data_IF_402088008673
#
_entry.id   IF_402088008673
#
_cell.length_a   1.000
_cell.length_b   1.000
_cell.length_c   1.000
_cell.angle_alpha   90.00
_cell.angle_beta   90.00
_cell.angle_gamma   90.00
#
_symmetry.space_group_name_H-M   'P 1'
#
loop_
_entity.id
_entity.type
_entity.pdbx_description
1 polymer ?
#
# COMPACT_ATOMS: atom_id res chain seq x y z
N UNK A 1 -15.38 17.44 -3.87
CA UNK A 1 -15.12 17.49 -2.80
C UNK A 1 -13.46 17.32 -3.12
N UNK A 2 -12.32 17.72 -2.35
CA UNK A 2 -11.20 17.26 -2.40
C UNK A 2 -10.95 15.90 -1.47
N UNK A 3 -10.63 14.48 -1.93
CA UNK A 3 -10.38 14.01 -0.86
C UNK A 3 -8.59 14.12 0.00
N UNK A 4 -8.74 13.77 1.31
CA UNK A 4 -7.62 14.39 2.02
C UNK A 4 -6.97 13.44 1.98
N UNK A 5 -5.35 13.77 1.87
CA UNK A 5 -4.29 12.37 1.51
C UNK A 5 -3.62 12.20 2.79
N UNK A 6 -3.06 11.44 3.43
CA UNK A 6 -2.21 10.98 5.12
C UNK A 6 -1.25 10.41 4.46
N UNK A 7 -0.05 10.41 4.15
CA UNK A 7 1.49 9.25 3.97
C UNK A 7 1.90 9.22 5.07
N UNK A 8 2.13 7.70 5.55
CA UNK A 8 2.07 7.50 6.73
C UNK A 8 3.89 6.57 6.08
N UNK A 9 5.00 6.80 6.88
CA UNK A 9 6.51 6.37 6.29
C UNK A 9 6.89 6.23 7.47
N UNK A 10 8.28 6.00 7.11
CA UNK A 10 9.01 4.97 8.75
C UNK A 10 10.62 5.07 7.90
N UNK A 11 11.56 4.41 9.23
CA UNK A 11 13.09 4.59 8.42
C UNK A 11 13.45 3.38 8.49
N UNK A 12 12.56 2.22 8.61
CA UNK A 12 12.64 1.08 7.98
C UNK A 12 11.61 0.33 7.44
N UNK A 13 11.74 -0.97 7.18
CA UNK A 13 10.45 -1.90 6.73
C UNK A 13 10.56 -2.37 8.68
N UNK A 14 9.13 -3.18 8.94
CA UNK A 14 8.51 -3.59 10.36
C UNK A 14 8.77 -2.16 11.11
N UNK A 15 8.97 -1.20 11.42
CA UNK A 15 9.28 -0.42 12.18
C UNK A 15 7.93 0.42 12.74
N UNK A 16 6.88 -0.43 12.09
CA UNK A 16 4.61 -0.49 12.30
C UNK A 16 4.55 0.68 11.45
N UNK A 17 4.81 1.19 10.04
CA UNK A 17 3.79 1.86 9.15
C UNK A 17 2.85 0.95 9.41
N UNK A 18 2.47 0.01 8.94
CA UNK A 18 1.04 -0.62 8.65
C UNK A 18 0.19 -0.37 9.70
N UNK A 19 1.02 -0.57 10.66
CA UNK A 19 0.22 -0.61 12.05
C UNK A 19 -0.39 0.52 12.59
N UNK A 20 0.86 1.76 12.51
CA UNK A 20 -0.21 3.26 12.42
C UNK A 20 -1.09 3.31 11.60
N UNK A 21 -1.24 3.12 10.17
CA UNK A 21 -1.94 3.39 8.78
C UNK A 21 -3.20 2.47 9.40
N UNK A 22 -2.96 1.53 10.24
CA UNK A 22 -4.34 0.70 10.44
C UNK A 22 -4.94 1.17 12.09
N UNK A 23 -4.61 1.74 12.68
CA UNK A 23 -4.97 2.72 13.90
C UNK A 23 -5.78 4.31 13.19
N UNK A 24 -4.81 4.85 12.57
CA UNK A 24 -5.51 5.94 11.77
C UNK A 24 -6.61 5.53 10.98
N UNK A 25 -6.77 4.35 10.04
CA UNK A 25 -7.52 4.00 9.53
C UNK A 25 -8.95 4.00 10.43
N UNK A 26 -8.72 3.44 11.11
CA UNK A 26 -10.19 3.07 12.07
C UNK A 26 -10.74 4.47 12.98
N UNK A 27 -10.05 5.21 13.43
CA UNK A 27 -10.02 6.48 13.74
C UNK A 27 -11.07 7.36 12.87
N UNK A 28 -10.29 7.63 11.99
CA UNK A 28 -11.10 8.63 10.35
C UNK A 28 -12.31 7.48 10.54
N UNK A 29 -12.53 6.31 10.14
CA UNK A 29 -13.87 5.63 10.04
C UNK A 29 -14.71 5.70 11.26
N UNK A 30 -14.19 5.37 12.56
CA UNK A 30 -15.02 6.00 13.92
C UNK A 30 -15.98 7.29 13.98
N UNK A 31 -14.74 8.27 13.16
CA UNK A 31 -15.02 9.89 13.00
C UNK A 31 -16.34 10.02 11.49
N UNK A 32 -16.80 8.98 11.21
CA UNK A 32 -17.92 8.81 10.00
C UNK A 32 -17.55 8.94 9.07
N UNK A 33 -16.30 9.59 8.31
CA UNK A 33 -15.52 9.11 7.53
C UNK A 33 -15.48 8.12 6.31
N UNK A 34 -16.13 8.68 4.98
CA UNK A 34 -15.47 7.14 4.11
C UNK A 34 -14.06 6.66 3.68
N UNK A 35 -13.13 6.22 4.31
CA UNK A 35 -12.16 5.92 3.84
C UNK A 35 -11.74 4.75 3.00
N UNK A 36 -10.06 5.36 2.47
CA UNK A 36 -9.22 4.16 1.57
C UNK A 36 -7.74 3.97 2.43
N UNK A 37 -7.55 3.00 1.98
CA UNK A 37 -5.94 2.67 2.22
C UNK A 37 -5.37 2.55 0.90
N UNK A 38 -4.49 2.62 0.97
CA UNK A 38 -3.48 2.87 -0.42
C UNK A 38 -2.26 2.22 -0.06
N UNK A 39 -1.88 1.26 -1.07
CA UNK A 39 -0.06 1.01 -0.69
C UNK A 39 0.13 1.08 -2.48
N UNK A 40 1.31 2.13 -2.41
CA UNK A 40 1.47 1.99 -4.14
C UNK A 40 2.06 0.94 -5.09
N UNK A 41 3.07 0.35 -4.00
CA UNK A 41 3.66 -0.95 -4.01
C UNK A 41 3.58 -1.57 -3.14
N UNK A 42 3.86 -2.94 -3.65
CA UNK A 42 3.66 -4.16 -2.20
C UNK A 42 4.56 -5.13 -2.81
N UNK A 43 5.64 -5.72 -2.09
CA UNK A 43 6.75 -6.62 -1.93
C UNK A 43 6.63 -7.60 -0.84
N UNK A 44 7.29 -8.97 -1.16
CA UNK A 44 7.15 -9.85 0.11
C UNK A 44 6.30 -10.77 0.01
N UNK A 45 5.51 -11.18 -0.33
CA UNK A 45 4.94 -12.50 -0.13
C UNK A 45 4.83 -13.71 0.51
N UNK A 46 4.11 -13.46 1.19
CA UNK A 46 4.04 -14.93 2.40
C UNK A 46 3.19 -16.17 1.26
N UNK A 47 4.61 -17.11 1.19
CA UNK A 47 3.77 -18.53 -0.27
C UNK A 47 3.66 -19.53 1.41
N UNK A 48 2.24 -19.59 1.05
CA UNK A 48 1.88 -20.77 1.79
C UNK A 48 1.59 -21.97 0.94
N UNK A 49 1.81 -22.84 1.09
CA UNK A 49 1.52 -24.03 0.16
C UNK A 49 0.19 -24.52 0.35
N UNK A 50 -0.22 -24.38 -1.40
CA UNK A 50 -1.71 -24.46 -2.24
C UNK A 50 -2.06 -23.24 -1.79
N UNK A 51 -2.02 -22.57 -1.66
CA UNK A 51 -2.78 -20.79 -1.18
C UNK A 51 -2.00 -19.93 -2.16
N UNK A 52 -2.84 -18.66 -3.19
CA UNK A 52 -2.17 -17.81 -3.56
C UNK A 52 -1.43 -17.32 -3.07
N UNK A 53 -0.21 -16.27 -3.34
CA UNK A 53 0.57 -15.50 -2.56
C UNK A 53 -0.27 -14.40 -1.98
N UNK A 54 0.15 -13.86 -0.52
CA UNK A 54 -0.76 -13.10 -0.01
C UNK A 54 0.34 -12.07 0.78
N UNK A 55 -0.37 -10.69 1.34
CA UNK A 55 0.99 -9.74 1.83
C UNK A 55 0.36 -9.38 3.02
N UNK A 56 1.19 -9.41 4.19
CA UNK A 56 0.71 -9.50 5.69
C UNK A 56 0.17 -7.58 5.35
N UNK A 57 1.00 -6.67 5.20
CA UNK A 57 0.66 -5.61 4.89
C UNK A 57 -1.08 -5.34 4.65
N UNK A 58 -0.95 -5.54 3.42
CA UNK A 58 -2.59 -5.96 2.44
C UNK A 58 -3.55 -6.36 3.48
N UNK A 59 -3.45 -7.21 3.84
CA UNK A 59 -4.62 -8.09 4.77
C UNK A 59 -4.61 -7.08 6.04
N UNK A 60 -3.88 -6.67 6.47
CA UNK A 60 -3.97 -5.76 7.52
C UNK A 60 -4.79 -3.96 7.29
N UNK A 61 -4.33 -4.05 6.19
CA UNK A 61 -4.85 -2.47 5.52
C UNK A 61 -6.37 -3.09 5.33
N UNK A 62 -6.32 -4.01 4.45
CA UNK A 62 -7.88 -4.36 4.47
C UNK A 62 -9.13 -4.85 5.48
N UNK A 63 -8.46 -5.34 6.20
CA UNK A 63 -8.86 -5.52 7.45
C UNK A 63 -9.14 -4.35 8.15
N UNK A 64 -8.17 -3.21 8.50
CA UNK A 64 -8.87 -2.10 8.73
C UNK A 64 -10.36 -0.97 8.14
N UNK A 65 -9.83 -1.54 6.91
CA UNK A 65 -10.44 -0.34 5.87
C UNK A 65 -12.32 -0.95 6.59
N UNK A 66 -12.32 -2.97 6.39
CA UNK A 66 -13.17 -3.25 6.04
C UNK A 66 -14.21 -3.21 4.84
N UNK A 67 -15.73 -4.05 5.02
CA UNK A 67 -16.42 -4.24 3.57
C UNK A 67 -15.92 -4.57 2.61
N UNK A 68 -16.33 -4.54 1.40
CA UNK A 68 -16.02 -5.37 0.24
C UNK A 68 -14.48 -4.79 -0.83
N UNK A 69 -13.92 -4.11 0.24
CA UNK A 69 -12.54 -3.45 -0.67
C UNK A 69 -11.35 -4.92 -0.56
N UNK A 70 -11.31 -4.48 -2.19
CA UNK A 70 -10.64 -5.56 -2.52
C UNK A 70 -8.84 -5.43 -2.78
N UNK A 71 -8.12 -6.33 -1.82
CA UNK A 71 -6.28 -6.30 -2.48
C UNK A 71 -6.01 -5.71 -3.29
N UNK A 72 -6.64 -5.56 -4.70
CA UNK A 72 -6.36 -4.74 -5.95
C UNK A 72 -6.52 -3.10 -5.70
N UNK A 73 -7.79 -2.84 -5.05
CA UNK A 73 -8.00 -1.84 -4.94
C UNK A 73 -7.20 -0.67 -4.01
N UNK A 74 -6.65 -1.79 -3.25
CA UNK A 74 -5.50 -1.40 -1.72
C UNK A 74 -4.04 -1.23 -2.60
N UNK A 75 -3.57 -1.83 -3.93
CA UNK A 75 -2.19 -1.85 -4.20
C UNK A 75 -2.78 -3.16 -5.59
N UNK A 76 -2.19 -2.05 -6.60
CA UNK A 76 -2.16 -2.77 -7.99
C UNK A 76 -1.11 -3.40 -8.61
N UNK A 77 0.16 -2.85 -7.67
CA UNK A 77 1.43 -3.55 -7.88
C UNK A 77 1.98 -3.68 -6.45
N UNK A 78 2.22 -5.46 -7.25
CA UNK A 78 2.35 -6.71 -6.49
C UNK A 78 3.36 -7.40 -6.43
N UNK A 79 4.79 -8.11 -5.75
CA UNK A 79 5.62 -8.67 -6.00
C UNK A 79 5.91 -9.72 -5.61
N UNK A 80 6.70 -10.58 -5.37
CA UNK A 80 6.59 -12.05 -4.48
C UNK A 80 7.95 -11.87 -3.49
N UNK A 81 9.12 -11.34 -4.31
CA UNK A 81 10.77 -11.10 -3.39
C UNK A 81 10.46 -9.93 -2.22
N UNK A 82 11.02 -10.27 -1.26
CA UNK A 82 10.82 -9.47 -0.01
C UNK A 82 12.02 -8.50 -0.20
N UNK A 83 12.17 -8.07 -1.70
CA UNK A 83 13.63 -6.97 -2.07
C UNK A 83 12.87 -5.59 -2.13
N UNK A 84 13.20 -4.24 -2.27
CA UNK A 84 12.52 -3.13 -2.41
C UNK A 84 11.86 -3.08 -4.09
N UNK A 85 11.20 -2.93 -3.86
CA UNK A 85 10.03 -2.57 -5.31
C UNK A 85 10.24 -3.18 -6.62
N UNK A 86 11.56 -2.03 -7.02
CA UNK A 86 12.40 -2.33 -8.23
C UNK A 86 13.09 -3.67 -8.81
N UNK A 87 13.36 -4.16 -7.48
CA UNK A 87 14.17 -5.43 -7.68
C UNK A 87 13.74 -6.20 -7.25
N UNK A 88 12.46 -6.17 -7.08
CA UNK A 88 11.35 -7.30 -6.76
C UNK A 88 10.67 -7.30 -7.44
N UNK A 89 10.20 -6.88 -8.39
CA UNK A 89 9.22 -6.38 -9.89
C UNK A 89 10.61 -7.14 -11.18
N UNK A 90 11.85 -6.54 -11.00
CA UNK A 90 13.03 -7.22 -11.87
C UNK A 90 13.10 -8.39 -11.59
N UNK A 91 13.13 -9.21 -10.87
CA UNK A 91 13.13 -10.92 -10.69
C UNK A 91 12.00 -11.32 -11.22
N UNK A 92 10.86 -11.05 -11.31
CA UNK A 92 9.61 -11.14 -12.14
C UNK A 92 9.53 -10.99 -13.78
N UNK A 93 10.55 -10.76 -14.29
CA UNK A 93 10.57 -9.84 -15.35
C UNK A 93 9.39 -8.74 -15.42
N UNK A 94 9.36 -8.03 -14.82
CA UNK A 94 8.33 -6.86 -14.55
C UNK A 94 9.25 -5.07 -13.91
N UNK A 95 8.21 -4.64 -14.51
CA UNK A 95 8.76 -2.88 -13.83
C UNK A 95 7.60 -2.98 -12.60
N UNK A 96 8.18 -1.58 -11.86
CA UNK A 96 7.08 -0.57 -11.21
C UNK A 96 6.88 0.08 -12.63
N UNK A 97 5.52 0.54 -12.55
CA UNK A 97 4.69 1.81 -13.44
C UNK A 97 4.09 2.67 -12.21
N UNK A 98 5.05 3.79 -12.28
CA UNK A 98 4.52 5.26 -11.92
C UNK A 98 2.96 5.77 -12.02
N UNK A 99 2.46 5.68 -13.78
CA UNK A 99 1.39 5.72 -13.70
C UNK A 99 0.04 5.00 -13.72
N UNK A 100 0.55 3.89 -13.05
CA UNK A 100 -0.46 2.67 -12.40
C UNK A 100 -0.39 3.16 -10.65
N UNK A 101 0.38 3.49 -9.94
CA UNK A 101 0.43 4.04 -9.00
C UNK A 101 -0.67 5.62 -8.85
N UNK A 102 -0.68 6.59 -9.74
CA UNK A 102 -1.14 7.65 -9.84
C UNK A 102 -2.94 7.43 -10.25
N UNK A 103 -2.73 6.36 -10.70
CA UNK A 103 -4.13 6.06 -11.64
C UNK A 103 -4.91 5.17 -9.89
N UNK A 104 -4.15 4.61 -9.09
CA UNK A 104 -4.76 3.78 -7.91
C UNK A 104 -5.13 4.91 -7.21
N UNK A 105 -4.07 5.63 -6.42
CA UNK A 105 -4.54 6.73 -5.94
C UNK A 105 -5.75 7.73 -6.05
N UNK A 106 -5.76 7.63 -7.50
CA UNK A 106 -6.94 8.93 -8.17
C UNK A 106 -8.17 8.03 -7.86
N UNK A 107 -8.48 7.10 -8.01
CA UNK A 107 -9.23 5.50 -7.67
C UNK A 107 -9.68 5.94 -6.45
N UNK A 108 -8.97 5.62 -5.14
CA UNK A 108 -8.97 6.07 -3.75
C UNK A 108 -9.59 7.61 -3.59
N UNK A 109 -8.90 8.01 -4.33
CA UNK A 109 -9.77 9.63 -3.90
C UNK A 109 -11.11 9.83 -4.48
N UNK A 110 -11.78 8.79 -5.91
CA UNK A 110 -12.92 9.41 -6.02
C UNK A 110 -14.13 8.71 -4.95
N UNK A 111 -13.73 7.75 -3.85
CA UNK A 111 -14.19 6.69 -3.58
C UNK A 111 -14.60 7.21 -1.95
N UNK A 112 -13.85 7.74 -1.07
CA UNK A 112 -13.40 8.19 -0.05
C UNK A 112 -12.87 10.24 0.21
N UNK A 113 -13.55 10.31 1.61
CA UNK A 113 -13.12 11.40 2.22
C UNK A 113 -11.76 11.62 2.18
N UNK A 114 -11.11 10.60 3.15
CA UNK A 114 -10.05 10.67 3.50
C UNK A 114 -8.76 9.39 2.83
N UNK A 115 -7.90 9.58 2.61
CA UNK A 115 -7.04 8.39 2.14
C UNK A 115 -5.64 7.79 2.69
N UNK A 116 -5.40 6.78 3.27
CA UNK A 116 -4.14 6.51 3.88
C UNK A 116 -3.24 6.16 3.29
N UNK A 117 -1.92 6.42 3.06
CA UNK A 117 -1.23 5.77 2.14
C UNK A 117 0.44 5.77 2.85
N UNK A 118 0.45 4.16 2.59
CA UNK A 118 1.30 3.70 3.28
C UNK A 118 2.61 3.73 2.50
N UNK A 119 3.69 3.70 2.41
CA UNK A 119 4.62 3.73 2.42
C UNK A 119 5.21 2.28 2.53
N UNK A 120 6.50 1.93 1.93
CA UNK A 120 7.00 0.81 1.63
C UNK A 120 8.68 1.32 2.00
N UNK A 121 9.14 -0.03 2.75
CA UNK A 121 10.45 -0.05 3.62
C UNK A 121 10.75 1.30 4.10
N UNK A 122 12.22 2.46 4.09
CA UNK A 122 12.73 3.58 4.71
C UNK A 122 12.32 4.37 3.66
N UNK A 123 12.39 5.41 4.20
CA UNK A 123 12.50 6.96 3.48
C UNK A 123 12.71 7.30 1.96
N UNK A 124 13.93 6.75 2.18
CA UNK A 124 14.99 6.70 1.05
C UNK A 124 14.82 4.74 0.09
N UNK A 125 13.77 3.88 0.88
CA UNK A 125 13.37 2.70 -0.40
C UNK A 125 13.03 3.34 -1.84
N UNK A 126 14.07 2.76 -2.27
CA UNK A 126 13.15 2.85 -3.84
C UNK A 126 11.81 2.34 -4.22
N UNK A 127 11.15 3.52 -4.78
CA UNK A 127 9.91 3.53 -5.27
C UNK A 127 10.13 2.40 -6.53
N UNK A 128 10.47 3.47 -7.17
CA UNK A 128 10.89 3.11 -8.93
C UNK A 128 12.53 2.89 -8.98
N UNK A 129 12.61 2.91 -10.54
CA UNK A 129 14.26 2.96 -10.89
C UNK A 129 14.65 3.81 -10.67
N UNK A 130 14.25 5.37 -10.84
CA UNK A 130 15.15 6.62 -10.16
C UNK A 130 14.12 7.20 -9.11
N UNK A 131 13.37 6.89 -9.02
CA UNK A 131 12.45 7.87 -7.25
C UNK A 131 12.59 6.50 -6.34
N UNK A 132 12.54 7.72 -5.06
CA UNK A 132 12.31 7.02 -3.65
C UNK A 132 11.27 7.30 -3.39
N UNK A 133 10.70 7.26 -1.96
CA UNK A 133 9.36 7.46 -1.69
C UNK A 133 9.73 9.00 -1.01
N UNK A 134 10.95 9.57 -0.88
CA UNK A 134 11.15 11.09 0.01
C UNK A 134 10.74 11.76 -1.85
#
# INVERSE_FOLDING_TARGET
MSCQGLFITGTDTGVGKTHVACLVLRALKSSGLRIAAYKPVCSGALDRPQNPPTWDDLLRLQAAVGGSTTVDQLCRQRFLAPLAPPLAARLEQRQVDPLAIDAGLADCCTRADAVIVEGAGGWLCPLTETETLA
#
